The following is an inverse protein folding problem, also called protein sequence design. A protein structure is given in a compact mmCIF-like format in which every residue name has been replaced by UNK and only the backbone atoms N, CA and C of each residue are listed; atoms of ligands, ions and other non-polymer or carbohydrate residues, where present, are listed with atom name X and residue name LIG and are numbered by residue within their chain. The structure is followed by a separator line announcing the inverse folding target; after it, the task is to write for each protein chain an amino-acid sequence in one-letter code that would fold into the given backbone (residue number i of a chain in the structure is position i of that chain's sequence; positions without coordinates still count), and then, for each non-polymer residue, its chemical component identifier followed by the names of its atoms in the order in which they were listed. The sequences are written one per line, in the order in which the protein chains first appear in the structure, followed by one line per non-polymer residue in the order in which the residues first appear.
data_IF_203171723403
#
_entry.id   IF_203171723403
#
_cell.length_a   1.000
_cell.length_b   1.000
_cell.length_c   1.000
_cell.angle_alpha   90.00
_cell.angle_beta   90.00
_cell.angle_gamma   90.00
#
_symmetry.space_group_name_H-M   'P 1'
#
loop_
_entity.id
_entity.type
_entity.pdbx_description
1 polymer ?
#
# COMPACT_ATOMS: atom_id res chain seq x y z
N UNK A 1 -14.27 8.48 -9.67
CA UNK A 1 -13.66 7.54 -9.47
C UNK A 1 -12.28 7.37 -9.96
N UNK A 2 -11.33 6.48 -9.16
CA UNK A 2 -9.89 6.50 -9.09
C UNK A 2 -9.51 5.45 -10.26
N UNK A 3 -8.10 6.36 -10.88
CA UNK A 3 -7.43 5.87 -11.98
C UNK A 3 -6.59 4.72 -11.44
N UNK A 4 -5.96 3.47 -11.70
CA UNK A 4 -5.03 2.93 -11.79
C UNK A 4 -3.94 2.68 -12.26
N UNK A 5 -2.67 1.86 -12.47
CA UNK A 5 -2.21 1.43 -13.31
C UNK A 5 -1.64 0.07 -13.10
N UNK A 6 -1.89 -1.28 -14.08
CA UNK A 6 -2.19 -2.26 -13.51
C UNK A 6 -0.75 -3.16 -14.39
N UNK A 7 -0.20 -3.99 -13.48
CA UNK A 7 0.65 -5.23 -14.52
C UNK A 7 -0.78 -6.81 -14.59
N UNK A 8 -0.90 -6.77 -15.37
CA UNK A 8 -1.73 -7.85 -15.59
C UNK A 8 -1.71 -9.07 -15.13
N UNK A 9 -0.16 -9.57 -15.53
CA UNK A 9 0.06 -10.41 -15.63
C UNK A 9 1.92 -9.96 -16.05
N UNK A 10 3.25 -11.61 -15.49
CA UNK A 10 4.33 -11.37 -16.03
C UNK A 10 4.52 -10.62 -17.38
N UNK A 11 5.28 -9.51 -17.85
CA UNK A 11 5.96 -8.93 -19.06
C UNK A 11 4.88 -8.94 -19.98
N UNK A 12 3.74 -8.67 -19.53
CA UNK A 12 2.74 -7.75 -19.96
C UNK A 12 2.92 -6.26 -19.76
N UNK A 13 2.48 -5.23 -20.78
CA UNK A 13 2.00 -3.80 -20.83
C UNK A 13 1.53 -3.50 -19.48
N UNK A 14 1.77 -2.13 -18.91
CA UNK A 14 1.04 -1.73 -17.87
C UNK A 14 -0.18 -1.17 -18.35
N UNK A 15 -1.80 -1.29 -17.92
CA UNK A 15 -2.52 -0.96 -18.20
C UNK A 15 -2.93 -0.12 -17.19
N UNK A 16 -3.95 0.68 -18.02
CA UNK A 16 -4.55 1.97 -17.37
C UNK A 16 -5.90 1.61 -17.14
N UNK A 17 -6.75 1.55 -16.01
CA UNK A 17 -8.37 1.18 -15.57
C UNK A 17 -8.58 2.51 -14.73
N UNK A 18 -9.76 2.46 -14.84
CA UNK A 18 -10.91 2.71 -13.67
C UNK A 18 -11.34 1.94 -12.84
N UNK A 19 -11.57 2.07 -11.72
CA UNK A 19 -12.07 1.68 -10.83
C UNK A 19 -12.96 1.97 -9.54
N UNK A 20 -13.73 1.13 -9.08
CA UNK A 20 -14.37 2.36 -7.96
C UNK A 20 -14.02 2.26 -6.89
N UNK A 21 -14.43 3.31 -5.64
CA UNK A 21 -13.63 3.47 -4.81
C UNK A 21 -14.33 2.18 -4.19
N UNK A 22 -13.14 2.09 -2.89
CA UNK A 22 -13.73 1.66 -2.23
C UNK A 22 -14.61 1.18 -0.60
N UNK A 23 -15.26 0.67 -0.69
CA UNK A 23 -16.30 0.88 0.40
C UNK A 23 -15.07 0.89 1.61
N UNK A 24 -14.70 1.91 2.59
CA UNK A 24 -13.89 1.96 3.65
C UNK A 24 -14.86 1.15 5.25
N UNK A 25 -13.57 -0.11 5.30
CA UNK A 25 -13.61 -0.41 6.70
C UNK A 25 -13.64 0.31 8.04
N UNK A 26 -14.20 0.45 8.99
CA UNK A 26 -13.87 1.33 10.18
C UNK A 26 -11.89 1.08 10.58
N UNK A 27 -11.60 2.03 10.96
CA UNK A 27 -10.21 2.10 10.97
C UNK A 27 -9.33 2.37 9.98
N UNK A 28 -10.19 2.73 8.85
CA UNK A 28 -9.26 3.03 7.51
C UNK A 28 -9.23 4.18 6.63
N UNK A 29 -8.50 4.11 5.87
CA UNK A 29 -8.64 5.23 5.34
C UNK A 29 -8.20 5.97 3.76
N UNK A 30 -8.95 6.82 2.93
CA UNK A 30 -8.30 6.73 1.27
C UNK A 30 -7.48 8.08 1.38
N UNK A 31 -6.41 7.34 0.82
CA UNK A 31 -4.97 8.39 0.40
C UNK A 31 -5.39 8.93 -0.68
N UNK A 32 -5.32 10.06 -1.25
CA UNK A 32 -5.02 10.53 -2.41
C UNK A 32 -3.39 10.71 -2.58
N UNK A 33 -3.00 10.26 -3.54
CA UNK A 33 -1.60 10.12 -3.61
C UNK A 33 -0.64 11.03 -4.61
N UNK A 34 -0.13 11.43 -3.88
CA UNK A 34 0.84 12.73 -4.61
C UNK A 34 1.94 12.41 -4.73
N UNK A 35 2.79 11.31 -4.45
CA UNK A 35 4.03 10.73 -5.08
C UNK A 35 4.14 9.31 -4.92
N UNK A 36 3.76 8.44 -5.74
CA UNK A 36 4.74 6.80 -5.40
C UNK A 36 6.31 6.60 -6.44
N UNK A 37 7.11 5.95 -5.90
CA UNK A 37 8.27 5.37 -6.21
C UNK A 37 8.31 4.72 -7.28
N UNK A 38 9.24 4.62 -8.01
CA UNK A 38 9.12 3.13 -9.35
C UNK A 38 10.71 2.73 -8.73
N UNK A 39 10.71 1.56 -8.41
CA UNK A 39 12.37 1.14 -7.96
C UNK A 39 12.47 -0.35 -8.23
N UNK A 40 13.29 -0.96 -8.21
CA UNK A 40 13.63 -2.36 -8.62
C UNK A 40 13.01 -3.49 -7.91
N UNK A 41 12.38 -3.14 -7.22
CA UNK A 41 11.30 -4.29 -6.99
C UNK A 41 9.78 -3.88 -8.14
N UNK A 42 9.56 -3.07 -8.15
CA UNK A 42 8.59 -2.97 -9.60
C UNK A 42 8.63 -3.43 -10.79
N UNK A 43 10.09 -3.36 -11.18
CA UNK A 43 10.54 -4.08 -12.36
C UNK A 43 10.48 -5.85 -12.04
N UNK A 44 11.16 -6.16 -10.71
CA UNK A 44 11.21 -7.53 -10.63
C UNK A 44 9.89 -8.04 -10.74
N UNK A 45 8.48 -7.08 -10.38
CA UNK A 45 6.90 -7.45 -10.89
C UNK A 45 6.71 -7.77 -11.92
N UNK A 46 7.63 -6.97 -12.64
CA UNK A 46 7.14 -6.43 -14.13
C UNK A 46 7.22 -8.10 -14.67
N UNK A 47 8.58 -8.09 -14.72
CA UNK A 47 9.32 -9.75 -15.29
C UNK A 47 8.71 -10.99 -14.22
N UNK A 48 8.05 -10.85 -13.24
CA UNK A 48 7.37 -11.79 -12.69
C UNK A 48 8.43 -12.96 -12.27
N UNK A 49 9.57 -11.92 -11.56
CA UNK A 49 11.11 -12.68 -10.80
C UNK A 49 10.39 -12.67 -9.16
N UNK A 50 9.33 -12.75 -9.26
CA UNK A 50 8.75 -12.37 -7.34
C UNK A 50 7.94 -13.63 -7.22
N UNK A 51 8.26 -14.52 -6.63
CA UNK A 51 7.32 -15.53 -6.07
C UNK A 51 5.92 -15.26 -5.34
N UNK A 52 4.94 -15.71 -5.80
CA UNK A 52 3.52 -15.74 -4.85
C UNK A 52 2.95 -14.34 -4.72
N UNK A 53 3.14 -13.42 -6.51
CA UNK A 53 2.57 -12.40 -6.92
C UNK A 53 1.43 -12.56 -6.95
N UNK A 54 0.01 -12.08 -6.50
CA UNK A 54 -1.18 -12.34 -7.27
C UNK A 54 -1.69 -11.18 -8.41
N UNK A 55 -0.87 -11.36 -9.42
CA UNK A 55 -1.18 -11.45 -10.62
C UNK A 55 -3.41 -11.00 -11.13
N UNK A 56 -3.75 -10.07 -11.65
CA UNK A 56 -3.36 -8.89 -11.79
C UNK A 56 -2.91 -7.90 -10.20
N UNK A 57 -2.01 -6.92 -10.44
CA UNK A 57 -1.61 -6.13 -9.12
C UNK A 57 -1.68 -4.59 -9.33
N UNK A 58 -1.67 -3.88 -8.69
CA UNK A 58 -1.61 -2.77 -8.72
C UNK A 58 0.25 -2.08 -7.82
N UNK A 59 1.03 -2.15 -8.67
CA UNK A 59 2.65 -1.87 -7.57
C UNK A 59 2.46 -0.39 -7.20
N UNK A 60 4.24 -0.47 -6.65
CA UNK A 60 4.20 0.98 -5.91
C UNK A 60 4.02 0.98 -4.39
N UNK A 61 4.52 0.58 -3.64
CA UNK A 61 4.87 0.01 -2.05
C UNK A 61 5.56 1.33 -1.63
N UNK A 62 6.31 2.12 -2.05
CA UNK A 62 6.52 3.72 -1.56
C UNK A 62 5.81 4.03 -2.08
N UNK A 63 4.51 5.31 -1.00
CA UNK A 63 3.74 6.96 -1.75
C UNK A 63 3.95 7.28 -0.38
N UNK A 64 3.19 8.96 -1.06
CA UNK A 64 3.04 9.78 0.03
C UNK A 64 1.61 10.37 -0.76
N UNK A 65 0.82 10.81 0.20
CA UNK A 65 -0.41 11.57 0.19
C UNK A 65 -0.68 12.20 0.67
N UNK A 66 -2.03 12.89 0.93
CA UNK A 66 -2.96 13.26 1.71
C UNK A 66 -4.37 12.31 2.02
N UNK A 67 -5.02 12.27 3.23
CA UNK A 67 -5.34 11.60 3.83
C UNK A 67 -6.87 12.22 3.10
N UNK A 68 -7.99 11.67 1.60
CA UNK A 68 -8.79 12.28 2.00
C UNK A 68 -10.01 11.79 2.38
N UNK A 69 -10.23 10.27 2.70
CA UNK A 69 -11.15 10.31 3.97
C UNK A 69 -10.74 8.96 4.91
N UNK A 70 -11.11 9.49 5.88
CA UNK A 70 -11.04 8.32 7.43
C UNK A 70 -12.69 7.71 7.29
N UNK A 71 -12.31 6.73 8.05
CA UNK A 71 -13.52 6.04 8.42
C UNK A 71 -13.13 5.29 10.30
N UNK A 72 -13.37 5.72 11.02
CA UNK A 72 -13.37 5.98 12.47
C UNK A 72 -12.04 6.45 13.15
N UNK A 73 -11.42 5.53 13.77
CA UNK A 73 -10.66 6.41 14.25
C UNK A 73 -8.62 5.92 13.18
N UNK A 74 -7.84 6.49 12.60
CA UNK A 74 -6.46 6.72 12.26
C UNK A 74 -5.91 6.66 13.45
N UNK A 75 -4.32 6.26 13.56
CA UNK A 75 -3.56 6.95 14.66
C UNK A 75 -2.17 6.35 13.66
N UNK A 76 -1.37 7.85 13.89
CA UNK A 76 0.15 7.77 13.36
C UNK A 76 0.78 6.98 14.39
N UNK A 77 1.99 6.49 14.36
CA UNK A 77 2.96 5.80 14.93
C UNK A 77 3.50 6.05 16.20
N UNK A 78 3.33 7.71 16.85
CA UNK A 78 3.16 7.94 17.69
C UNK A 78 1.79 8.14 18.87
N UNK A 79 0.98 7.55 18.47
CA UNK A 79 -0.82 7.29 19.04
C UNK A 79 -1.56 8.56 18.64
N UNK A 80 -0.92 9.22 17.69
CA UNK A 80 -1.72 10.57 17.41
C UNK A 80 -2.74 10.50 16.37
N UNK A 81 -4.32 11.14 16.10
CA UNK A 81 -5.26 10.78 15.79
C UNK A 81 -4.66 11.59 13.91
N UNK A 82 -5.06 11.16 13.47
CA UNK A 82 -5.08 11.50 11.76
C UNK A 82 -6.42 12.41 11.63
N UNK A 83 -6.15 13.50 10.79
CA UNK A 83 -7.11 14.11 10.22
C UNK A 83 -7.01 13.97 8.64
N UNK A 84 -8.52 14.06 8.11
CA UNK A 84 -8.43 14.49 6.96
C UNK A 84 -7.70 15.80 6.09
N UNK A 85 -7.04 15.85 5.00
CA UNK A 85 -5.63 16.53 4.68
C UNK A 85 -4.70 16.51 5.02
N UNK A 86 -4.59 15.45 6.36
CA UNK A 86 -3.34 15.44 6.73
C UNK A 86 -2.24 14.91 6.09
N UNK A 87 -1.09 14.88 5.58
CA UNK A 87 0.21 14.20 4.52
C UNK A 87 0.60 13.48 5.62
N UNK A 88 0.79 12.14 4.79
CA UNK A 88 1.25 10.84 5.16
C UNK A 88 1.95 10.12 3.87
N UNK A 89 3.18 9.37 4.67
CA UNK A 89 3.30 8.01 4.11
C UNK A 89 2.87 6.92 4.73
N UNK A 90 3.25 5.74 4.54
CA UNK A 90 3.03 4.35 5.38
C UNK A 90 3.65 3.43 5.20
N UNK A 91 4.07 2.54 6.25
CA UNK A 91 4.88 1.36 6.08
C UNK A 91 4.25 0.25 4.69
N UNK A 92 4.87 0.06 3.95
CA UNK A 92 4.39 -1.04 2.77
C UNK A 92 3.90 -2.52 3.52
N UNK A 93 4.69 -3.21 4.85
CA UNK A 93 4.42 -3.91 5.17
C UNK A 93 2.92 -4.35 6.70
N UNK A 94 2.30 -4.22 5.50
CA UNK A 94 0.96 -4.24 6.35
C UNK A 94 0.88 -5.24 7.64
N UNK A 95 0.59 -6.16 7.37
CA UNK A 95 0.86 -7.72 8.44
C UNK A 95 2.01 -8.14 8.16
N UNK A 96 2.20 -9.10 9.08
CA UNK A 96 2.81 -10.31 9.03
C UNK A 96 1.58 -11.42 10.10
N UNK A 97 2.07 -12.96 10.22
CA UNK A 97 1.56 -13.65 10.91
C UNK A 97 1.80 -13.57 12.42
N UNK A 98 3.00 -12.76 12.74
CA UNK A 98 3.41 -12.68 13.82
C UNK A 98 3.94 -13.94 14.73
N UNK A 99 3.65 -15.26 13.91
CA UNK A 99 3.50 -16.53 14.59
C UNK A 99 4.34 -17.42 14.02
N UNK A 100 5.06 -17.05 13.11
CA UNK A 100 6.29 -18.17 12.27
C UNK A 100 7.76 -18.00 13.37
N UNK A 101 8.66 -18.61 12.34
CA UNK A 101 9.54 -18.54 12.75
C UNK A 101 10.74 -17.20 12.57
N UNK A 102 10.14 -17.31 11.17
CA UNK A 102 10.69 -15.65 10.73
C UNK A 102 10.22 -14.59 11.62
N UNK A 103 8.94 -14.84 11.85
CA UNK A 103 8.54 -13.64 13.15
C UNK A 103 9.16 -13.10 14.22
N UNK A 104 9.25 -14.31 14.61
CA UNK A 104 9.50 -14.99 16.34
C UNK A 104 11.09 -14.43 16.72
N UNK A 105 11.17 -15.44 15.70
CA UNK A 105 13.22 -16.23 15.96
C UNK A 105 13.90 -15.26 15.22
N UNK A 106 13.69 -15.15 14.20
CA UNK A 106 14.61 -14.90 13.34
C UNK A 106 14.91 -13.30 13.17
N UNK A 107 13.60 -12.49 13.41
CA UNK A 107 12.96 -11.01 13.68
C UNK A 107 13.29 -10.43 12.25
N UNK A 108 12.95 -11.41 11.07
CA UNK A 108 12.74 -10.87 9.76
C UNK A 108 11.65 -11.06 9.27
N UNK A 109 10.68 -10.30 9.47
CA UNK A 109 9.25 -10.26 9.53
C UNK A 109 8.71 -10.13 7.95
N UNK A 110 9.66 -9.40 7.37
CA UNK A 110 9.70 -9.25 5.55
C UNK A 110 9.79 -10.88 4.85
N UNK A 111 10.33 -11.53 6.06
CA UNK A 111 10.41 -13.15 5.08
C UNK A 111 9.00 -13.93 5.33
N UNK A 112 7.97 -13.34 6.24
CA UNK A 112 6.80 -13.91 6.86
C UNK A 112 6.74 -14.54 5.59
N UNK A 113 6.12 -15.78 5.29
CA UNK A 113 5.34 -16.22 4.01
C UNK A 113 3.56 -15.89 4.32
N UNK A 114 3.12 -15.33 5.47
CA UNK A 114 2.07 -14.71 4.90
C UNK A 114 1.72 -13.25 4.92
N UNK A 115 2.87 -12.55 4.96
CA UNK A 115 2.95 -11.13 5.19
C UNK A 115 2.36 -11.02 3.31
N UNK A 116 1.07 -9.37 4.37
CA UNK A 116 0.73 -8.83 3.20
C UNK A 116 1.83 -7.34 3.26
N UNK A 117 1.51 -6.95 1.96
CA UNK A 117 2.55 -5.79 1.36
C UNK A 117 1.80 -5.45 0.17
N UNK A 118 1.94 -3.95 0.43
CA UNK A 118 1.21 -3.09 -0.13
C UNK A 118 1.86 -3.02 -1.71
N UNK A 119 1.24 -2.81 -2.91
CA UNK A 119 1.65 -2.94 -4.01
C UNK A 119 2.91 -4.50 -4.20
N UNK A 120 2.58 -5.11 -3.92
CA UNK A 120 3.26 -6.18 -4.17
C UNK A 120 2.88 -7.93 -3.50
N UNK A 121 2.15 -8.10 -2.56
CA UNK A 121 1.19 -9.14 -2.31
C UNK A 121 -0.47 -8.69 -2.04
N UNK A 122 -0.61 -7.80 -2.14
CA UNK A 122 -2.10 -7.51 -2.54
C UNK A 122 -2.45 -7.23 -4.07
N UNK A 123 -3.36 -8.64 -4.64
CA UNK A 123 -4.35 -8.23 -5.92
C UNK A 123 -4.78 -7.41 -6.07
N UNK A 124 -5.55 -6.91 -7.67
CA UNK A 124 -6.63 -5.82 -7.58
C UNK A 124 -7.64 -6.29 -7.05
N UNK A 125 -8.34 -7.63 -7.03
CA UNK A 125 -9.26 -7.92 -6.23
C UNK A 125 -9.33 -7.89 -4.56
N UNK A 126 -8.07 -7.42 -3.94
CA UNK A 126 -7.65 -7.19 -2.49
C UNK A 126 -8.18 -5.26 -2.29
N UNK A 127 -8.64 -4.93 -3.58
CA UNK A 127 -8.57 -3.02 -3.74
C UNK A 127 -7.76 -2.24 -4.18
N UNK A 128 -7.59 -1.20 -3.79
CA UNK A 128 -6.74 -0.53 -4.20
C UNK A 128 -5.64 -0.49 -3.11
N UNK A 129 -4.80 -1.52 -3.37
CA UNK A 129 -3.14 -1.81 -2.08
C UNK A 129 -1.94 -1.12 -2.78
N UNK A 130 -2.40 -0.60 -3.93
CA UNK A 130 -0.71 -0.04 -4.25
C UNK A 130 -0.83 1.41 -5.12
N UNK A 131 0.70 1.92 -5.27
CA UNK A 131 0.98 3.18 -5.11
C UNK A 131 0.28 3.97 -6.74
N UNK A 132 0.88 3.14 -7.60
CA UNK A 132 0.78 3.45 -8.85
C UNK A 132 -0.92 3.22 -9.53
N UNK A 133 -1.42 4.22 -8.66
CA UNK A 133 -3.03 4.82 -8.57
C UNK A 133 -2.68 6.60 -8.17
N UNK A 134 -4.43 7.38 -8.84
CA UNK A 134 -4.47 8.07 -7.52
C UNK A 134 -4.99 7.74 -6.54
N UNK A 135 -5.82 7.00 -5.98
CA UNK A 135 -5.76 6.82 -4.67
C UNK A 135 -5.13 5.50 -3.91
N UNK A 136 -5.16 5.10 -3.05
CA UNK A 136 -4.54 3.75 -2.01
C UNK A 136 -5.71 3.96 -0.64
N UNK A 137 -6.22 2.27 -1.03
CA UNK A 137 -7.06 2.01 0.46
C UNK A 137 -6.29 1.71 1.54
N UNK A 138 -5.58 2.50 2.53
CA UNK A 138 -5.22 2.32 3.59
C UNK A 138 -6.00 1.09 4.48
N UNK A 139 -5.95 -0.04 4.75
CA UNK A 139 -6.62 -0.79 5.43
C UNK A 139 -6.39 -0.88 6.71
N UNK A 140 -7.65 -1.44 8.14
CA UNK A 140 -7.29 -1.02 8.73
C UNK A 140 -6.00 -1.89 9.46
N UNK A 141 -5.60 -1.33 10.43
CA UNK A 141 -3.98 -1.56 11.04
C UNK A 141 -2.93 -1.03 10.04
N UNK A 142 -3.60 0.02 9.15
CA UNK A 142 -1.88 0.54 8.55
C UNK A 142 -0.95 1.29 9.35
N UNK A 143 0.35 1.04 9.49
CA UNK A 143 0.77 2.21 10.10
C UNK A 143 1.62 3.36 9.21
N UNK A 144 0.62 4.15 9.56
CA UNK A 144 1.03 6.01 9.15
C UNK A 144 1.99 6.83 9.46
N UNK A 145 2.76 7.42 9.04
CA UNK A 145 3.05 8.61 9.23
C UNK A 145 3.62 9.93 9.00
N UNK A 146 2.84 10.86 10.12
CA UNK A 146 2.98 12.02 9.50
C UNK A 146 3.68 12.79 8.73
N UNK A 147 4.19 13.21 8.03
CA UNK A 147 4.83 14.23 7.10
C UNK A 147 4.50 15.77 7.71
N UNK A 148 5.67 16.41 8.05
CA UNK A 148 5.34 17.85 8.51
C UNK A 148 5.39 18.72 7.30
N UNK A 149 4.62 19.85 7.57
CA UNK A 149 4.32 20.52 5.96
C UNK A 149 5.47 21.28 5.34
N UNK A 150 6.70 21.32 6.20
CA UNK A 150 7.72 21.58 6.04
C UNK A 150 8.88 20.65 5.17
N UNK A 151 8.39 19.50 4.60
CA UNK A 151 9.47 18.60 3.97
C UNK A 151 9.04 19.17 2.52
N UNK A 152 9.34 20.25 2.01
CA UNK A 152 9.27 20.33 0.98
C UNK A 152 10.70 19.79 -0.04
N UNK A 153 10.58 18.75 -0.94
CA UNK A 153 12.18 17.91 -0.96
C UNK A 153 12.40 18.79 -2.55
#
# INVERSE_FOLDING_TARGET
MPIVAIIPEPNSPVELREVPEPDLENNSALLEVELSEVCGTDVHLQHGRLAGVPYPLVPGHVSTGRLQKIRGELLDIEGKPFREGDRVTFLDVHRTCNACWYCLVAKASTRCPQRKVYGITYGLDDGLCGGWATHIYLKPGTRAIRLDADSET
#
